data_IF_102960162701
#
_entry.id   IF_102960162701
#
_cell.length_a   1.000
_cell.length_b   1.000
_cell.length_c   1.000
_cell.angle_alpha   90.00
_cell.angle_beta   90.00
_cell.angle_gamma   90.00
#
_symmetry.space_group_name_H-M   'P 1'
#
loop_
_entity.id
_entity.type
_entity.pdbx_description
1 polymer ?
#
# COMPACT_ATOMS: atom_id res chain seq x y z
N UNK A 1 5.31 17.23 -34.97
CA UNK A 1 6.45 15.74 -34.87
C UNK A 1 5.05 14.44 -34.36
N UNK A 2 5.54 13.49 -34.99
CA UNK A 2 4.32 12.57 -34.42
C UNK A 2 5.06 11.46 -33.47
N UNK A 3 3.91 11.47 -32.44
CA UNK A 3 4.39 10.67 -31.09
C UNK A 3 5.34 9.91 -30.96
N UNK A 4 5.21 9.29 -32.21
CA UNK A 4 6.69 7.72 -32.26
C UNK A 4 7.82 8.34 -32.56
N UNK A 5 7.70 9.53 -33.36
CA UNK A 5 8.35 10.34 -34.04
C UNK A 5 9.70 10.29 -32.76
N UNK A 6 8.89 11.97 -31.82
CA UNK A 6 9.73 11.91 -30.25
C UNK A 6 9.97 11.25 -29.75
N UNK A 7 9.37 9.98 -29.22
CA UNK A 7 9.60 9.25 -28.21
C UNK A 7 10.78 8.37 -29.28
N UNK A 8 10.72 7.57 -30.56
CA UNK A 8 12.41 7.58 -31.01
C UNK A 8 13.55 8.16 -31.19
N UNK A 9 13.41 9.83 -31.07
CA UNK A 9 14.39 10.34 -30.70
C UNK A 9 14.87 10.93 -29.39
N UNK A 10 13.84 10.74 -28.65
CA UNK A 10 13.99 11.27 -26.96
C UNK A 10 13.98 10.17 -25.69
N UNK A 11 13.32 9.21 -26.39
CA UNK A 11 12.54 7.63 -25.39
C UNK A 11 11.94 7.84 -24.79
N UNK A 12 11.07 9.50 -24.31
CA UNK A 12 10.67 9.64 -23.71
C UNK A 12 9.07 9.71 -24.15
N UNK A 13 8.07 9.35 -22.82
CA UNK A 13 6.63 9.31 -23.40
C UNK A 13 6.37 10.32 -22.72
N UNK A 14 4.90 10.74 -23.43
CA UNK A 14 4.00 12.30 -22.87
C UNK A 14 3.77 11.59 -21.21
N UNK A 15 3.68 12.47 -20.45
CA UNK A 15 3.00 12.45 -19.38
C UNK A 15 1.47 11.57 -19.44
N UNK A 16 1.16 11.13 -18.50
CA UNK A 16 0.05 10.34 -19.00
C UNK A 16 -0.99 11.23 -18.11
N UNK A 17 -2.30 11.70 -18.71
CA UNK A 17 -3.09 12.99 -18.36
C UNK A 17 -4.27 12.20 -17.42
N UNK A 18 -3.99 11.03 -17.18
CA UNK A 18 -4.99 10.50 -16.19
C UNK A 18 -3.90 9.44 -15.15
N UNK A 19 -4.69 10.13 -13.74
CA UNK A 19 -3.87 8.98 -12.69
C UNK A 19 -4.23 7.39 -12.83
N UNK A 20 -3.53 6.29 -12.66
CA UNK A 20 -3.69 5.04 -12.99
C UNK A 20 -4.57 4.70 -11.95
N UNK A 21 -6.21 4.39 -12.23
CA UNK A 21 -7.09 4.01 -11.64
C UNK A 21 -7.22 2.62 -10.66
N UNK A 22 -5.92 2.41 -11.03
CA UNK A 22 -5.60 0.50 -10.62
C UNK A 22 -5.97 0.80 -9.14
N UNK A 23 -6.89 -0.30 -8.59
CA UNK A 23 -6.98 -0.05 -7.11
C UNK A 23 -5.96 -1.27 -6.48
N UNK A 24 -5.65 -0.62 -5.05
CA UNK A 24 -4.47 -1.29 -4.47
C UNK A 24 -4.44 -2.72 -4.66
N UNK A 25 -3.67 -3.47 -4.61
CA UNK A 25 -3.39 -4.72 -4.69
C UNK A 25 -3.86 -5.35 -3.33
N UNK A 26 -4.96 -6.52 -3.77
CA UNK A 26 -5.63 -7.20 -2.56
C UNK A 26 -4.15 -7.42 -1.65
N UNK A 27 -4.83 -7.33 0.09
CA UNK A 27 -3.69 -8.17 0.96
C UNK A 27 -3.26 -9.65 0.36
N UNK A 28 -2.08 -10.03 0.13
CA UNK A 28 -1.35 -10.99 -0.26
C UNK A 28 -1.49 -12.12 1.12
N UNK A 29 -1.56 -13.44 0.94
CA UNK A 29 -1.49 -14.19 2.00
C UNK A 29 -0.81 -14.18 3.06
N UNK A 30 0.15 -13.60 2.87
CA UNK A 30 1.45 -13.52 3.71
C UNK A 30 0.76 -12.16 4.56
N UNK A 31 0.27 -11.22 4.12
CA UNK A 31 -0.25 -10.13 5.37
C UNK A 31 -1.59 -10.26 6.28
N UNK A 32 -2.12 -11.26 5.53
CA UNK A 32 -3.00 -11.76 6.67
C UNK A 32 -2.79 -12.98 7.63
N UNK A 33 -1.43 -13.88 7.33
CA UNK A 33 -1.01 -14.45 7.98
C UNK A 33 -0.28 -13.80 9.80
N UNK A 34 0.23 -13.08 8.69
CA UNK A 34 1.12 -11.41 9.74
C UNK A 34 0.49 -10.97 10.49
N UNK A 35 -0.73 -10.41 10.05
CA UNK A 35 -1.82 -9.88 11.11
C UNK A 35 -2.40 -10.80 12.05
N UNK A 36 -3.00 -12.07 11.54
CA UNK A 36 -3.23 -13.17 12.61
C UNK A 36 -2.08 -13.77 14.01
N UNK A 37 -0.92 -13.76 13.45
CA UNK A 37 0.21 -13.81 14.32
C UNK A 37 0.70 -12.59 15.03
N UNK A 38 0.49 -11.20 14.42
CA UNK A 38 0.50 -10.06 15.36
C UNK A 38 -0.50 -10.00 16.43
N UNK A 39 -1.85 -10.56 16.24
CA UNK A 39 -2.77 -10.26 16.79
C UNK A 39 -2.84 -11.20 18.42
N UNK A 40 -2.31 -12.34 18.52
CA UNK A 40 -1.95 -13.77 19.01
C UNK A 40 -0.73 -12.71 19.67
N UNK A 41 0.07 -12.17 19.22
CA UNK A 41 1.27 -12.09 20.44
C UNK A 41 0.87 -11.13 20.67
N UNK A 42 -0.02 -9.59 20.51
CA UNK A 42 -0.40 -8.89 21.69
C UNK A 42 -1.58 -9.13 22.51
N UNK A 43 -1.92 -9.74 22.27
CA UNK A 43 -3.22 -11.07 23.13
C UNK A 43 -2.74 -11.35 24.25
N UNK A 44 -1.44 -12.26 23.93
CA UNK A 44 -0.40 -12.98 24.69
C UNK A 44 0.45 -12.02 25.74
N UNK A 45 0.35 -11.03 25.12
CA UNK A 45 1.76 -10.20 25.75
C UNK A 45 0.87 -8.67 26.70
N UNK A 46 -0.68 -9.25 26.62
CA UNK A 46 -1.70 -7.88 27.40
C UNK A 46 -1.27 -6.95 26.91
N UNK A 47 -1.00 -6.86 26.00
CA UNK A 47 -0.45 -5.29 25.02
C UNK A 47 -1.91 -4.70 24.73
N UNK A 48 -2.24 -3.92 25.19
CA UNK A 48 -3.25 -3.12 24.78
C UNK A 48 -3.40 -2.48 23.27
N UNK A 49 -4.32 -2.59 22.40
CA UNK A 49 -4.10 -2.14 20.81
C UNK A 49 -5.62 -1.75 20.06
N UNK A 50 -5.72 -0.42 19.64
CA UNK A 50 -6.41 -0.31 18.93
C UNK A 50 -6.58 -1.02 17.38
N UNK A 51 -7.79 -1.31 16.67
CA UNK A 51 -8.41 -1.56 15.14
C UNK A 51 -8.66 -0.74 14.72
N UNK A 52 -8.21 -0.48 13.45
CA UNK A 52 -9.13 0.43 12.56
C UNK A 52 -8.86 1.52 13.06
N UNK A 53 -7.73 1.74 13.33
CA UNK A 53 -6.97 3.14 13.35
C UNK A 53 -7.28 4.43 11.89
N UNK A 54 -7.95 5.19 12.12
CA UNK A 54 -8.08 6.20 10.68
C UNK A 54 -6.74 7.14 10.58
N UNK A 55 -5.42 6.54 10.36
CA UNK A 55 -4.80 7.17 10.30
C UNK A 55 -4.29 7.64 8.52
N UNK A 56 -3.64 8.83 8.71
CA UNK A 56 -3.57 9.26 6.53
C UNK A 56 -2.65 8.09 6.49
N UNK A 57 -2.66 7.31 5.74
CA UNK A 57 -1.88 6.05 6.07
C UNK A 57 -0.66 6.27 4.61
N UNK A 58 0.77 6.46 5.48
CA UNK A 58 2.07 6.96 4.55
C UNK A 58 2.06 5.80 3.92
N UNK A 59 2.96 5.85 2.71
CA UNK A 59 3.01 4.73 1.36
C UNK A 59 3.43 2.98 1.47
N UNK A 60 4.46 3.17 3.15
CA UNK A 60 4.86 2.03 3.43
C UNK A 60 4.20 1.57 4.67
N UNK A 61 3.16 2.08 4.91
CA UNK A 61 2.42 1.27 6.37
C UNK A 61 0.77 0.25 6.15
N UNK A 62 1.40 -0.77 6.19
CA UNK A 62 0.08 -1.78 6.38
C UNK A 62 -0.40 -2.41 6.80
N UNK A 63 0.06 -2.28 8.07
CA UNK A 63 -0.76 -3.00 9.13
C UNK A 63 -1.66 -1.84 10.05
N UNK A 64 -2.84 -1.70 10.28
CA UNK A 64 -3.55 -1.23 11.33
C UNK A 64 -3.42 -1.46 12.76
N UNK A 65 -2.81 -1.56 13.21
CA UNK A 65 -2.51 -1.74 14.50
C UNK A 65 -1.48 -0.56 15.27
N UNK A 66 -2.81 0.66 16.67
CA UNK A 66 -2.38 1.27 17.41
C UNK A 66 -2.31 0.69 18.50
N UNK A 67 -0.50 0.54 19.27
CA UNK A 67 -0.45 0.36 20.65
C UNK A 67 -0.78 1.16 21.31
N UNK A 68 -1.40 0.89 23.13
CA UNK A 68 -2.24 1.81 24.02
C UNK A 68 -1.07 1.47 25.06
#
# INVERSE_FOLDING_TARGET
MDDKEYFWLTRKKEPKTKPKSRPLPKATQKYLEAEEEFTHALDNLEIKYEKKFQFKSTKHWRFDFHLI
#
